data_IF_840843406353
#
_entry.id   IF_840843406353
#
_cell.length_a   1.000
_cell.length_b   1.000
_cell.length_c   1.000
_cell.angle_alpha   90.00
_cell.angle_beta   90.00
_cell.angle_gamma   90.00
#
_symmetry.space_group_name_H-M   'P 1'
#
loop_
_entity.id
_entity.type
_entity.pdbx_description
1 polymer ?
#
# COMPACT_ATOMS: atom_id res chain seq x y z
N UNK A 1 -3.18 21.69 -19.66
CA UNK A 1 -2.59 22.53 -18.04
C UNK A 1 -2.40 21.74 -17.10
N UNK A 2 -3.00 20.90 -16.85
CA UNK A 2 -2.53 19.48 -15.79
C UNK A 2 -1.27 19.18 -15.67
N UNK A 3 -0.56 18.55 -16.66
CA UNK A 3 0.83 18.30 -17.44
C UNK A 3 1.93 19.48 -16.93
N UNK A 4 1.68 20.71 -17.15
CA UNK A 4 2.67 21.95 -16.52
C UNK A 4 2.34 21.91 -14.86
N UNK A 5 1.35 21.86 -14.31
CA UNK A 5 1.52 22.14 -13.18
C UNK A 5 2.22 20.95 -12.50
N UNK A 6 1.59 19.92 -12.72
CA UNK A 6 2.62 18.59 -12.25
C UNK A 6 4.07 19.06 -12.30
N UNK A 7 4.70 19.64 -12.99
CA UNK A 7 5.94 20.03 -13.64
C UNK A 7 6.60 20.90 -13.19
N UNK A 8 5.35 21.92 -12.38
CA UNK A 8 6.09 22.97 -11.34
C UNK A 8 6.79 22.82 -10.18
N UNK A 9 6.62 21.79 -9.82
CA UNK A 9 6.90 21.20 -8.15
C UNK A 9 8.19 20.13 -8.66
N UNK A 10 9.17 20.01 -8.69
CA UNK A 10 10.61 18.31 -8.85
C UNK A 10 10.67 18.67 -7.74
N UNK A 11 11.32 17.21 -7.31
CA UNK A 11 11.81 16.67 -5.66
C UNK A 11 13.36 17.47 -6.10
N UNK A 12 13.80 17.90 -4.92
CA UNK A 12 15.41 18.65 -5.18
C UNK A 12 15.87 17.31 -6.00
N UNK A 13 16.95 17.75 -6.32
CA UNK A 13 17.96 16.76 -6.86
C UNK A 13 18.86 16.13 -5.85
N UNK A 14 19.31 15.14 -5.86
CA UNK A 14 20.38 14.05 -5.04
C UNK A 14 21.64 15.39 -5.11
N UNK A 15 22.29 14.83 -3.37
CA UNK A 15 23.65 15.27 -3.21
C UNK A 15 24.90 15.54 -4.09
N UNK A 16 25.05 16.51 -5.09
CA UNK A 16 26.14 16.42 -6.00
C UNK A 16 25.43 17.00 -7.66
N UNK A 17 24.64 16.32 -7.63
CA UNK A 17 23.91 16.72 -9.24
C UNK A 17 22.96 18.21 -9.25
N UNK A 18 23.58 18.92 -10.55
CA UNK A 18 23.16 19.93 -10.82
C UNK A 18 21.80 20.35 -11.72
N UNK A 19 20.79 20.92 -11.63
CA UNK A 19 19.54 20.84 -11.60
C UNK A 19 19.34 22.15 -12.98
N UNK A 20 19.34 21.21 -14.56
CA UNK A 20 19.12 21.62 -15.88
C UNK A 20 17.62 22.02 -15.66
N UNK A 21 17.51 23.43 -15.72
CA UNK A 21 15.90 23.77 -16.12
C UNK A 21 15.22 23.40 -17.21
N UNK A 22 14.01 22.27 -16.89
CA UNK A 22 13.13 21.80 -17.72
C UNK A 22 13.71 20.56 -18.52
N UNK A 23 14.98 19.99 -17.98
CA UNK A 23 15.49 18.56 -18.61
C UNK A 23 15.73 17.76 -17.62
N UNK A 24 16.07 17.89 -16.58
CA UNK A 24 16.52 17.12 -14.93
C UNK A 24 17.36 17.38 -14.35
N UNK A 25 17.70 16.00 -13.11
CA UNK A 25 18.99 16.26 -12.69
C UNK A 25 20.60 15.68 -13.20
N UNK A 26 21.46 16.69 -13.70
CA UNK A 26 22.56 15.73 -13.84
C UNK A 26 23.68 15.65 -12.80
N UNK A 27 23.62 13.99 -13.04
CA UNK A 27 24.49 13.32 -12.20
C UNK A 27 26.21 14.05 -12.29
N UNK A 28 27.20 13.80 -11.87
CA UNK A 28 28.40 13.98 -11.14
C UNK A 28 29.13 13.34 -12.95
N UNK A 29 28.94 12.22 -13.09
CA UNK A 29 29.13 11.96 -14.76
C UNK A 29 28.40 11.89 -15.90
N UNK A 30 27.65 13.57 -15.89
CA UNK A 30 27.20 13.61 -16.67
C UNK A 30 25.87 13.06 -17.19
N UNK A 31 25.54 12.10 -16.76
CA UNK A 31 24.00 11.64 -16.88
C UNK A 31 23.12 12.53 -16.54
N UNK A 32 21.76 12.14 -17.05
CA UNK A 32 20.53 13.22 -16.75
C UNK A 32 19.19 12.31 -16.39
N UNK A 33 18.94 12.76 -15.26
CA UNK A 33 17.94 11.83 -14.75
C UNK A 33 16.83 13.11 -14.91
N UNK A 34 15.58 12.55 -15.49
CA UNK A 34 14.20 13.58 -15.60
C UNK A 34 14.16 13.84 -14.11
N UNK A 35 13.31 14.68 -13.68
CA UNK A 35 12.93 15.81 -12.43
C UNK A 35 11.62 14.50 -12.14
N UNK A 36 11.51 13.70 -10.86
CA UNK A 36 10.49 13.13 -10.18
C UNK A 36 9.83 14.71 -9.70
N UNK A 37 8.83 14.04 -9.38
CA UNK A 37 7.60 14.84 -8.67
C UNK A 37 6.82 13.93 -7.32
N UNK A 38 6.69 14.79 -6.38
CA UNK A 38 5.57 14.12 -4.55
C UNK A 38 4.74 13.60 -5.66
N UNK A 39 4.64 12.25 -4.93
CA UNK A 39 3.31 11.44 -5.40
C UNK A 39 3.00 11.06 -3.94
N UNK A 40 1.56 11.33 -3.55
CA UNK A 40 1.25 10.61 -2.11
C UNK A 40 0.97 9.34 -2.67
N UNK A 41 1.15 8.55 -3.71
CA UNK A 41 0.84 6.99 -3.90
C UNK A 41 -1.02 6.78 -3.49
N UNK A 42 -0.80 5.72 -2.54
CA UNK A 42 -2.15 5.09 -2.23
C UNK A 42 -2.45 5.85 -1.48
N UNK A 43 -1.98 6.45 -0.28
CA UNK A 43 -2.34 7.26 0.75
C UNK A 43 -2.92 8.33 -0.01
N UNK A 44 -2.82 9.24 -0.93
CA UNK A 44 -3.10 10.04 -1.65
C UNK A 44 -4.56 9.86 -2.03
N UNK A 45 -4.72 8.30 -2.54
CA UNK A 45 -6.16 7.87 -2.79
C UNK A 45 -7.02 8.55 -1.81
N UNK A 46 -6.64 7.20 -0.59
CA UNK A 46 -7.18 6.74 0.66
C UNK A 46 -7.87 7.99 1.24
N UNK A 47 -6.78 9.02 1.21
CA UNK A 47 -7.83 10.15 1.27
C UNK A 47 -8.68 10.98 0.69
N UNK A 48 -8.49 11.49 -0.36
CA UNK A 48 -9.38 11.86 -1.41
C UNK A 48 -10.32 10.73 -1.69
N UNK A 49 -10.36 9.66 -1.59
CA UNK A 49 -11.42 8.84 -1.13
C UNK A 49 -12.75 8.73 -0.18
N UNK A 50 -12.05 8.90 0.88
CA UNK A 50 -12.97 8.99 2.14
C UNK A 50 -13.63 10.96 2.23
N UNK A 51 -12.78 11.48 1.62
CA UNK A 51 -13.12 13.03 1.03
C UNK A 51 -14.31 12.90 0.25
N UNK A 52 -14.43 12.26 -0.63
CA UNK A 52 -15.07 12.18 -1.69
C UNK A 52 -16.87 11.57 -1.04
N UNK A 53 -16.36 10.24 -0.06
CA UNK A 53 -17.55 9.80 0.36
C UNK A 53 -17.91 10.88 1.14
N UNK A 54 -17.31 11.58 2.22
CA UNK A 54 -17.80 12.80 3.12
C UNK A 54 -18.90 13.65 1.94
N UNK A 55 -18.31 14.21 1.62
CA UNK A 55 -18.61 15.08 0.22
C UNK A 55 -19.93 14.78 -0.30
N UNK A 56 -20.22 13.74 -0.41
CA UNK A 56 -21.05 12.81 -1.46
C UNK A 56 -22.30 12.66 -0.45
N UNK A 57 -21.86 12.10 0.54
CA UNK A 57 -23.20 12.19 1.77
C UNK A 57 -23.83 13.60 2.34
N UNK A 58 -22.88 14.17 2.49
CA UNK A 58 -23.07 15.71 2.40
C UNK A 58 -23.91 16.23 1.62
N UNK A 59 -23.08 16.70 0.44
CA UNK A 59 -24.13 17.86 -0.78
C UNK A 59 -24.88 16.68 -1.64
N UNK A 60 -25.00 15.58 -1.73
CA UNK A 60 -25.95 14.44 -2.67
C UNK A 60 -27.34 14.83 -3.33
N UNK A 61 -28.19 16.00 -1.72
CA UNK A 61 -29.09 16.39 -2.28
C UNK A 61 -29.17 17.77 -1.84
N UNK A 62 -28.55 18.25 -1.68
CA UNK A 62 -28.59 19.71 -1.94
C UNK A 62 -29.01 20.41 -2.80
N UNK A 63 -30.12 21.34 -2.70
CA UNK A 63 -30.40 22.10 -3.74
C UNK A 63 -30.09 23.60 -3.36
N UNK A 64 -29.51 23.87 -4.46
CA UNK A 64 -28.90 25.26 -4.65
C UNK A 64 -29.85 26.69 -5.01
N UNK A 65 -30.04 27.61 -5.15
CA UNK A 65 -30.90 28.82 -5.76
C UNK A 65 -31.24 28.38 -7.07
N UNK A 66 -32.32 28.63 -7.76
CA UNK A 66 -32.69 28.65 -8.82
C UNK A 66 -32.17 28.63 -10.38
N UNK A 67 -31.26 29.51 -10.03
CA UNK A 67 -30.37 30.18 -11.36
C UNK A 67 -28.75 29.21 -11.57
N UNK A 68 -28.75 28.49 -10.42
CA UNK A 68 -27.72 27.23 -9.87
C UNK A 68 -28.11 25.95 -9.76
N UNK A 69 -29.51 25.86 -10.20
CA UNK A 69 -30.25 24.65 -10.04
C UNK A 69 -29.91 23.49 -11.04
N UNK A 70 -29.03 23.96 -12.12
CA UNK A 70 -28.15 23.09 -12.85
C UNK A 70 -27.49 21.92 -12.59
N UNK A 71 -26.40 22.57 -11.29
CA UNK A 71 -25.34 21.94 -10.51
C UNK A 71 -25.88 21.08 -9.12
N UNK A 72 -27.64 20.73 -9.06
CA UNK A 72 -28.39 20.43 -8.09
C UNK A 72 -28.08 19.32 -7.52
N UNK A 73 -27.82 18.59 -6.42
CA UNK A 73 -27.94 17.12 -5.81
C UNK A 73 -26.52 16.75 -6.51
N UNK A 74 -26.77 15.00 -7.05
CA UNK A 74 -25.35 14.68 -7.70
C UNK A 74 -24.22 15.64 -8.23
N UNK A 75 -24.48 16.52 -8.84
CA UNK A 75 -23.67 17.01 -9.71
C UNK A 75 -22.74 18.40 -8.94
N UNK A 76 -22.88 17.87 -7.93
CA UNK A 76 -22.90 19.69 -6.84
C UNK A 76 -21.49 18.89 -6.38
N UNK A 77 -21.58 17.20 -6.40
CA UNK A 77 -20.28 16.71 -5.31
C UNK A 77 -19.19 17.09 -6.14
N UNK A 78 -18.57 16.65 -7.41
CA UNK A 78 -18.11 16.99 -8.19
C UNK A 78 -17.19 18.01 -8.21
N UNK A 79 -17.76 19.08 -8.49
CA UNK A 79 -17.52 20.47 -8.45
C UNK A 79 -16.82 20.60 -7.31
N UNK A 80 -17.40 20.38 -6.03
CA UNK A 80 -16.82 20.66 -4.50
C UNK A 80 -15.34 20.15 -4.48
N UNK A 81 -15.54 19.00 -5.35
CA UNK A 81 -14.27 18.03 -5.07
C UNK A 81 -13.24 18.28 -6.06
N UNK A 82 -13.33 18.67 -7.07
CA UNK A 82 -12.62 19.78 -7.91
C UNK A 82 -11.60 20.76 -7.46
N UNK A 83 -12.64 21.57 -6.23
CA UNK A 83 -11.73 22.56 -5.55
C UNK A 83 -10.71 22.18 -4.34
N UNK A 84 -11.70 21.11 -3.83
CA UNK A 84 -11.44 20.24 -2.34
C UNK A 84 -10.05 19.68 -3.01
N UNK A 85 -10.07 18.49 -4.20
CA UNK A 85 -8.56 18.39 -4.80
C UNK A 85 -7.67 19.43 -4.95
N UNK A 86 -8.01 20.23 -5.34
CA UNK A 86 -6.75 21.51 -5.64
C UNK A 86 -6.26 22.25 -4.85
N UNK A 87 -6.86 22.57 -3.57
CA UNK A 87 -6.39 22.96 -2.34
C UNK A 87 -5.73 21.72 -1.72
N UNK A 88 -6.37 20.04 -1.67
CA UNK A 88 -5.31 19.50 -0.89
C UNK A 88 -3.86 19.40 -2.04
N UNK A 89 -4.16 19.27 -2.94
CA UNK A 89 -3.01 19.25 -3.80
C UNK A 89 -1.77 20.03 -3.04
N UNK A 90 -2.70 21.83 -3.59
CA UNK A 90 -1.26 22.18 -2.65
C UNK A 90 -1.10 22.11 -1.38
N UNK A 91 -1.69 21.27 -0.60
CA UNK A 91 -1.46 21.49 1.08
C UNK A 91 0.05 20.20 1.05
N UNK A 92 -0.50 19.04 0.12
CA UNK A 92 0.70 18.41 0.08
C UNK A 92 2.19 18.03 -0.23
N UNK A 93 2.33 19.69 -0.92
CA UNK A 93 3.20 20.32 -1.35
C UNK A 93 4.28 20.23 0.30
N UNK A 94 3.80 20.44 1.00
CA UNK A 94 4.28 21.42 2.51
C UNK A 94 4.26 19.74 3.05
N UNK A 95 3.04 19.09 3.26
CA UNK A 95 2.89 18.26 4.45
C UNK A 95 3.10 17.23 3.84
N UNK A 96 2.53 16.49 2.70
CA UNK A 96 3.47 15.45 2.33
C UNK A 96 5.10 14.81 2.19
N UNK A 97 6.11 15.66 1.84
CA UNK A 97 7.54 15.34 2.22
C UNK A 97 8.00 15.06 3.59
N UNK A 98 7.47 15.60 4.88
CA UNK A 98 8.06 15.24 6.20
C UNK A 98 7.10 13.69 6.59
N UNK A 99 5.99 13.77 5.93
CA UNK A 99 5.28 12.27 6.66
C UNK A 99 5.88 10.96 5.66
N UNK A 100 6.19 11.52 3.89
CA UNK A 100 6.88 10.48 3.12
C UNK A 100 8.07 10.22 3.79
N UNK A 101 8.96 11.09 4.02
CA UNK A 101 10.34 10.97 5.05
C UNK A 101 10.07 10.31 5.87
N UNK A 102 9.02 10.17 6.77
CA UNK A 102 8.83 9.50 7.92
C UNK A 102 8.36 8.24 7.98
N UNK A 103 7.16 7.89 6.38
CA UNK A 103 7.16 6.49 6.25
C UNK A 103 8.44 5.68 5.76
N UNK A 104 9.46 6.39 5.07
CA UNK A 104 10.62 5.59 3.93
C UNK A 104 11.56 5.43 5.62
N UNK A 105 11.69 6.23 6.09
CA UNK A 105 12.51 5.96 7.63
C UNK A 105 11.72 4.99 7.99
N UNK A 106 11.08 4.39 8.54
CA UNK A 106 10.00 3.87 9.29
C UNK A 106 10.15 2.28 8.68
N UNK A 107 9.62 2.48 6.93
CA UNK A 107 10.35 1.50 6.69
C UNK A 107 11.73 1.02 6.11
N UNK A 108 12.74 1.89 6.10
CA UNK A 108 14.22 1.18 6.16
C UNK A 108 14.49 0.52 7.35
N UNK A 109 14.00 1.62 8.43
CA UNK A 109 14.01 1.12 9.66
C UNK A 109 13.64 -1.08 10.11
N UNK A 110 12.25 -0.79 9.33
CA UNK A 110 12.03 -2.21 9.67
C UNK A 110 12.56 -3.47 8.52
N UNK A 111 12.52 -2.82 7.15
CA UNK A 111 13.40 -3.77 6.12
C UNK A 111 15.25 -3.96 7.26
N UNK A 112 15.80 -3.21 7.90
CA UNK A 112 17.01 -3.35 8.64
C UNK A 112 16.95 -4.28 9.63
N UNK A 113 15.80 -4.71 10.38
CA UNK A 113 15.98 -5.00 11.35
C UNK A 113 16.07 -6.81 10.98
N UNK A 114 16.16 -7.16 9.53
CA UNK A 114 15.93 -8.46 8.79
C UNK A 114 14.85 -9.51 9.42
N UNK A 115 15.41 -10.83 9.78
CA UNK A 115 14.90 -11.82 10.17
C UNK A 115 13.32 -11.18 11.61
N UNK A 116 14.27 -10.26 12.51
CA UNK A 116 13.72 -9.68 13.20
C UNK A 116 12.70 -9.10 13.02
N UNK A 117 12.47 -7.70 11.94
CA UNK A 117 11.44 -7.54 11.41
C UNK A 117 10.38 -7.92 10.84
N UNK A 118 10.81 -9.31 10.26
CA UNK A 118 10.01 -10.04 9.52
C UNK A 118 8.97 -10.81 10.34
N UNK A 119 10.09 -11.60 11.24
CA UNK A 119 9.45 -11.74 13.04
C UNK A 119 7.88 -11.04 13.53
N UNK A 120 8.57 -9.87 14.39
CA UNK A 120 7.63 -8.85 14.21
C UNK A 120 6.40 -8.60 13.37
N UNK A 121 6.71 -8.16 12.28
CA UNK A 121 5.63 -8.43 11.24
C UNK A 121 4.83 -9.31 11.44
N UNK A 122 5.50 -11.09 11.26
CA UNK A 122 4.53 -11.87 11.19
C UNK A 122 3.62 -11.82 12.47
N UNK A 123 3.92 -11.59 13.71
CA UNK A 123 3.21 -11.76 15.19
C UNK A 123 2.18 -10.49 14.72
N UNK A 124 2.56 -9.10 14.93
CA UNK A 124 1.71 -8.25 14.55
C UNK A 124 0.51 -8.64 13.18
N UNK A 125 0.84 -9.41 12.47
CA UNK A 125 0.28 -9.15 11.25
C UNK A 125 -1.17 -9.99 11.71
N UNK A 126 -0.46 -11.53 12.42
CA UNK A 126 -1.37 -12.26 12.96
C UNK A 126 -2.75 -12.03 14.40
N UNK A 127 -2.03 -11.16 15.25
CA UNK A 127 -2.73 -10.14 15.81
C UNK A 127 -3.86 -9.46 15.08
N UNK A 128 -3.63 -8.73 14.21
CA UNK A 128 -4.40 -8.15 13.94
C UNK A 128 -5.49 -9.14 12.70
N UNK A 129 -5.28 -10.35 12.38
CA UNK A 129 -5.84 -11.12 11.59
C UNK A 129 -7.57 -11.59 12.06
N UNK A 130 -7.25 -11.68 13.48
CA UNK A 130 -8.16 -11.99 14.47
C UNK A 130 -9.24 -11.01 14.56
N UNK A 131 -9.15 -9.36 13.69
CA UNK A 131 -10.00 -8.41 13.84
C UNK A 131 -10.13 -8.26 12.42
N UNK A 132 -9.60 -8.57 11.49
CA UNK A 132 -9.75 -8.50 10.03
C UNK A 132 -8.68 -7.23 9.53
N UNK A 133 -8.19 -6.59 10.41
CA UNK A 133 -7.31 -5.29 10.26
C UNK A 133 -5.75 -5.86 9.75
N UNK A 134 -5.59 -7.01 9.75
CA UNK A 134 -3.98 -7.29 8.95
C UNK A 134 -3.89 -6.78 7.91
N UNK A 135 -4.50 -6.20 6.87
CA UNK A 135 -4.78 -6.09 5.52
C UNK A 135 -4.24 -3.92 5.74
N UNK A 136 -4.42 -3.77 6.81
CA UNK A 136 -3.60 -2.10 7.04
C UNK A 136 -2.26 -2.35 7.16
N UNK A 137 -1.72 -3.36 7.77
CA UNK A 137 -0.30 -3.87 7.69
C UNK A 137 0.11 -3.99 6.40
N UNK A 138 -0.54 -5.33 6.04
CA UNK A 138 0.29 -5.92 4.82
C UNK A 138 0.15 -4.76 3.51
N UNK A 139 -0.71 -3.93 3.54
CA UNK A 139 -0.76 -3.31 2.45
C UNK A 139 0.22 -2.40 1.31
N UNK A 140 0.76 -1.24 2.62
CA UNK A 140 2.22 -0.57 2.59
C UNK A 140 3.27 -1.57 2.72
N UNK A 141 3.43 -2.80 3.73
CA UNK A 141 4.72 -3.81 3.25
C UNK A 141 4.68 -3.87 1.72
N UNK A 142 3.76 -4.46 1.70
CA UNK A 142 3.66 -5.76 0.19
C UNK A 142 3.90 -4.78 -0.78
N UNK A 143 3.53 -3.69 -0.95
CA UNK A 143 2.72 -2.50 -2.11
C UNK A 143 3.34 -1.29 -2.48
N UNK A 144 4.26 -0.59 -1.08
CA UNK A 144 4.37 0.13 -0.72
C UNK A 144 6.22 0.77 -0.14
N UNK A 145 6.29 0.15 0.29
CA UNK A 145 7.34 -0.18 1.33
C UNK A 145 8.74 0.08 0.71
N UNK A 146 9.86 0.27 0.80
CA UNK A 146 10.98 0.31 0.14
C UNK A 146 11.22 0.37 -1.69
N UNK A 147 12.35 0.58 -2.23
CA UNK A 147 12.55 0.76 -3.59
C UNK A 147 12.92 0.12 -4.12
N UNK A 148 13.28 -0.72 -5.31
CA UNK A 148 14.20 -1.31 -6.35
C UNK A 148 14.06 -0.51 -7.72
N UNK A 149 15.14 -0.70 -8.04
CA UNK A 149 15.65 0.17 -9.44
C UNK A 149 15.15 -1.13 -10.54
N UNK A 150 14.60 -1.77 -11.28
CA UNK A 150 14.90 -2.73 -12.20
C UNK A 150 15.62 -2.49 -13.11
N UNK A 151 16.65 -3.53 -14.09
CA UNK A 151 17.86 -3.18 -14.87
C UNK A 151 17.21 -2.82 -15.86
N UNK A 152 15.73 -2.58 -16.41
CA UNK A 152 15.21 -1.67 -17.14
C UNK A 152 15.07 -0.33 -16.93
N UNK A 153 15.64 0.01 -16.01
CA UNK A 153 15.26 1.55 -15.12
C UNK A 153 13.69 2.15 -13.82
N UNK A 154 13.03 0.63 -14.49
CA UNK A 154 11.84 1.26 -13.79
C UNK A 154 11.78 0.84 -12.27
N UNK A 155 11.58 1.74 -11.57
CA UNK A 155 11.18 1.83 -10.17
C UNK A 155 9.83 1.33 -9.33
N UNK A 156 10.31 -0.18 -8.80
CA UNK A 156 9.02 -0.71 -8.03
C UNK A 156 9.25 -0.49 -6.66
N UNK A 157 8.22 -0.73 -6.00
CA UNK A 157 7.39 -0.35 -4.68
C UNK A 157 6.93 -1.81 -3.75
N UNK A 158 7.38 -1.96 -2.50
CA UNK A 158 6.87 -3.08 -1.69
C UNK A 158 7.58 -4.82 -2.02
N UNK A 159 7.72 -5.01 -1.07
CA UNK A 159 7.94 -6.35 -0.87
C UNK A 159 7.70 -7.33 -1.96
N UNK A 160 6.49 -7.70 -2.31
CA UNK A 160 5.85 -8.53 -3.61
C UNK A 160 6.87 -7.93 -4.89
N UNK A 161 6.29 -6.40 -5.26
CA UNK A 161 7.02 -6.26 -6.75
C UNK A 161 8.30 -6.26 -6.53
N UNK A 162 8.91 -5.53 -5.38
CA UNK A 162 10.29 -6.16 -5.81
C UNK A 162 11.54 -7.34 -5.77
N UNK A 163 10.53 -8.18 -5.10
CA UNK A 163 10.77 -9.56 -5.19
C UNK A 163 10.23 -10.12 -6.84
N UNK A 164 9.27 -10.08 -7.05
CA UNK A 164 9.03 -10.21 -8.83
C UNK A 164 9.96 -9.38 -10.10
N UNK A 165 10.39 -8.32 -9.27
CA UNK A 165 11.37 -7.18 -10.21
C UNK A 165 13.13 -7.78 -10.36
N UNK A 166 13.52 -8.72 -9.64
CA UNK A 166 14.40 -9.24 -9.01
C UNK A 166 15.22 -9.19 -8.39
N UNK A 167 14.43 -8.44 -6.98
CA UNK A 167 15.60 -7.77 -5.69
C UNK A 167 15.81 -9.11 -5.18
N UNK A 168 17.32 -9.33 -4.81
CA UNK A 168 17.56 -10.06 -3.86
C UNK A 168 17.68 -9.83 -2.78
N UNK A 169 17.04 -9.01 -1.92
CA UNK A 169 16.77 -8.51 -0.34
C UNK A 169 15.42 -8.68 -0.19
N UNK A 170 14.28 -8.87 -1.13
CA UNK A 170 12.83 -8.50 -1.59
C UNK A 170 12.38 -10.06 -1.17
N UNK A 171 10.96 -9.97 -0.57
CA UNK A 171 10.89 -11.39 -0.46
C UNK A 171 10.47 -11.46 1.35
N UNK A 172 10.70 -10.94 2.11
CA UNK A 172 11.81 -11.74 3.08
C UNK A 172 9.98 -11.38 4.47
N UNK A 173 8.88 -10.30 3.92
CA UNK A 173 7.93 -10.04 4.53
C UNK A 173 6.73 -11.15 4.14
N UNK A 174 7.04 -11.63 3.12
CA UNK A 174 6.02 -12.68 2.21
C UNK A 174 6.67 -14.27 2.49
N UNK A 175 7.84 -14.89 2.32
CA UNK A 175 8.26 -15.82 2.32
C UNK A 175 7.72 -16.33 3.38
N UNK A 176 7.91 -15.69 4.84
CA UNK A 176 7.71 -16.56 6.20
C UNK A 176 5.84 -16.87 6.03
N UNK A 177 5.36 -16.71 5.34
CA UNK A 177 4.01 -16.77 4.93
C UNK A 177 3.19 -18.51 4.61
N UNK A 178 4.13 -18.56 3.55
CA UNK A 178 4.00 -19.85 2.62
C UNK A 178 4.10 -21.01 3.27
N UNK A 179 5.35 -21.58 4.54
CA UNK A 179 5.39 -22.70 5.57
C UNK A 179 4.08 -22.82 6.14
N UNK A 180 3.69 -21.34 6.24
CA UNK A 180 2.60 -21.46 7.22
C UNK A 180 1.30 -21.66 6.76
N UNK A 181 1.35 -21.65 5.96
CA UNK A 181 -0.46 -21.83 5.42
C UNK A 181 -0.62 -22.95 4.10
N UNK A 182 0.96 -23.80 3.68
CA UNK A 182 0.68 -24.65 3.03
C UNK A 182 1.08 -26.21 4.09
N UNK A 183 2.42 -25.69 4.97
CA UNK A 183 2.24 -26.98 6.16
C UNK A 183 2.13 -26.72 7.43
N UNK A 184 2.40 -25.59 8.46
CA UNK A 184 1.77 -25.80 9.74
C UNK A 184 0.39 -25.86 9.77
N UNK A 185 -0.22 -24.99 9.17
CA UNK A 185 -2.07 -25.14 9.27
C UNK A 185 -2.73 -26.37 8.83
N UNK A 186 -2.37 -26.98 8.13
CA UNK A 186 -2.57 -28.56 7.88
C UNK A 186 -2.20 -29.37 8.84
N UNK A 187 -1.03 -29.23 9.74
CA UNK A 187 -0.66 -29.58 10.71
C UNK A 187 -1.34 -29.79 11.57
N UNK A 188 -1.70 -28.70 12.07
CA UNK A 188 -2.41 -28.34 13.15
C UNK A 188 -3.73 -29.01 13.11
N UNK A 189 -4.43 -28.70 11.80
CA UNK A 189 -5.71 -29.98 11.46
C UNK A 189 -5.98 -30.38 11.22
N UNK A 190 -4.31 -31.36 11.61
CA UNK A 190 -4.68 -32.87 11.14
C UNK A 190 -4.54 -33.00 13.07
N UNK A 191 -3.53 -32.65 13.89
CA UNK A 191 -3.24 -32.71 15.12
C UNK A 191 -4.68 -32.68 15.90
N UNK A 192 -5.69 -31.52 15.34
CA UNK A 192 -6.90 -31.32 15.59
C UNK A 192 -7.73 -32.44 15.77
N UNK A 193 -7.77 -33.22 14.26
CA UNK A 193 -8.43 -34.19 13.87
C UNK A 193 -7.94 -35.30 14.94
N UNK A 194 -6.56 -35.31 15.66
CA UNK A 194 -6.22 -36.57 16.50
C UNK A 194 -6.70 -36.64 17.76
N UNK A 195 -6.72 -35.23 17.92
CA UNK A 195 -7.34 -34.75 19.76
C UNK A 195 -8.91 -34.74 19.70
N UNK A 196 -9.72 -34.77 18.65
CA UNK A 196 -11.00 -34.76 18.32
C UNK A 196 -10.93 -36.31 19.36
N UNK A 197 -12.57 -36.00 20.05
CA UNK A 197 -13.13 -37.24 21.31
C UNK A 197 -13.41 -38.29 19.66
N UNK A 198 -13.22 -39.69 20.34
CA UNK A 198 -13.89 -40.55 18.86
C UNK A 198 -15.31 -40.47 18.33
N UNK A 199 -15.94 -40.13 19.20
CA UNK A 199 -17.47 -40.47 18.43
C UNK A 199 -17.34 -38.99 17.67
N UNK A 200 -16.52 -38.09 17.33
CA UNK A 200 -16.89 -36.62 16.63
C UNK A 200 -15.71 -37.23 15.70
N UNK A 201 -14.85 -37.54 15.85
CA UNK A 201 -13.55 -37.98 14.99
C UNK A 201 -13.61 -37.66 12.94
N UNK A 202 -14.70 -38.49 12.75
CA UNK A 202 -15.05 -38.32 11.38
C UNK A 202 -15.42 -37.00 10.74
N UNK A 203 -16.36 -36.55 11.76
CA UNK A 203 -17.25 -35.05 11.32
C UNK A 203 -15.80 -33.66 11.76
N UNK A 204 -15.37 -34.07 12.55
CA UNK A 204 -14.15 -32.95 12.72
C UNK A 204 -12.64 -33.26 11.61
N UNK A 205 -12.64 -34.78 11.19
CA UNK A 205 -11.89 -34.84 10.33
C UNK A 205 -12.27 -34.18 9.04
N UNK A 206 -13.40 -34.28 8.65
CA UNK A 206 -13.95 -33.91 7.05
C UNK A 206 -13.67 -32.29 7.05
N UNK A 207 -14.13 -31.70 8.10
CA UNK A 207 -14.39 -30.07 8.79
C UNK A 207 -12.32 -29.89 8.24
N UNK A 208 -11.37 -30.32 9.22
CA UNK A 208 -10.71 -30.07 9.61
C UNK A 208 -9.80 -30.12 7.96
N UNK A 209 -10.02 -31.28 7.00
CA UNK A 209 -9.79 -31.26 5.72
C UNK A 209 -9.94 -30.13 4.95
N UNK A 210 -11.09 -30.13 5.01
CA UNK A 210 -11.51 -29.03 4.26
C UNK A 210 -10.88 -27.42 4.55
N UNK A 211 -10.89 -26.93 5.55
CA UNK A 211 -9.95 -25.32 6.45
C UNK A 211 -8.33 -25.48 5.81
N UNK A 212 -7.81 -26.96 5.89
CA UNK A 212 -6.74 -27.50 5.30
C UNK A 212 -6.51 -27.17 3.91
N UNK A 213 -6.94 -27.70 3.24
CA UNK A 213 -6.84 -27.17 2.04
C UNK A 213 -7.10 -26.07 1.23
N UNK A 214 -8.28 -25.74 1.49
CA UNK A 214 -8.41 -23.85 1.52
C UNK A 214 -7.07 -23.19 1.89
N UNK A 215 -6.62 -23.32 3.27
CA UNK A 215 -5.47 -22.76 3.40
C UNK A 215 -4.31 -23.45 2.57
N UNK A 216 -3.93 -24.44 2.18
CA UNK A 216 -3.01 -24.55 1.67
C UNK A 216 -3.23 -24.39 -0.15
N UNK A 217 -4.28 -24.13 -0.93
CA UNK A 217 -4.48 -23.77 -1.89
C UNK A 217 -4.66 -22.09 -2.24
N UNK A 218 -4.93 -21.81 -1.49
CA UNK A 218 -5.69 -20.15 -1.55
C UNK A 218 -4.51 -19.46 -0.93
N UNK A 219 -3.81 -20.30 0.59
CA UNK A 219 -3.46 -19.08 1.24
C UNK A 219 -4.04 -18.52 2.29
N UNK A 220 -5.66 -18.88 2.47
CA UNK A 220 -6.33 -18.08 3.37
C UNK A 220 -6.10 -18.80 4.36
N UNK A 221 -6.13 -18.30 5.99
CA UNK A 221 -5.91 -18.82 6.88
C UNK A 221 -6.81 -18.78 7.97
N UNK A 222 -8.17 -17.98 7.87
CA UNK A 222 -9.16 -17.47 9.27
C UNK A 222 -9.52 -19.02 9.02
#
# INVERSE_FOLDING_TARGET
VYYNVLRQFPVSCPGGAKALTNIGCQAADSSVAPFTYQNPGVFGGIVMGLMTAYVWQRYHRTRLVDWLGFFNGRRLVPIIMAFAAIAFAVLCLWVWPPVGRGLEHFSDWLVGLGSWGAGVFGVANRALLVVGLHQFLNVPVWFQFGSYTAPDGTVVHGDITMFLAGDPNAGQFTSGFFPIMMFALPAAALAITHCARPERRKEIGGLMLSVALTSFVTGITE
#
